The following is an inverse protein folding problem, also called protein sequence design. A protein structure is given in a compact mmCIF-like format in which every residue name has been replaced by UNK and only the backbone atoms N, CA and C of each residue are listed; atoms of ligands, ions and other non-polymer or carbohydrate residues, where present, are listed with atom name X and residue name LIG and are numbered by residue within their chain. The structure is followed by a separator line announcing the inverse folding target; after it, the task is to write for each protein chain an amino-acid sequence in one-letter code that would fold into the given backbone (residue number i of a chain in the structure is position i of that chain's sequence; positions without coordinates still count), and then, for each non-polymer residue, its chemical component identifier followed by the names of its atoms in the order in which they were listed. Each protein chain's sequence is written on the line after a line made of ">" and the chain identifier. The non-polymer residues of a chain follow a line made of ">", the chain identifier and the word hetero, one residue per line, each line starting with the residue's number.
data_IF_751634041324
#
_entry.id   IF_751634041324
#
_cell.length_a   1.000
_cell.length_b   1.000
_cell.length_c   1.000
_cell.angle_alpha   90.00
_cell.angle_beta   90.00
_cell.angle_gamma   90.00
#
_symmetry.space_group_name_H-M   'P 1'
#
loop_
_entity.id
_entity.type
_entity.pdbx_description
1 polymer ?
#
# COMPACT_ATOMS: atom_id res chain seq x y z
N UNK A 1 -24.66 11.12 -1.24
CA UNK A 1 -23.21 11.01 -0.97
C UNK A 1 -23.18 9.87 -1.26
N UNK A 2 -24.02 9.12 0.16
CA UNK A 2 -24.15 7.51 -0.11
C UNK A 2 -23.51 6.77 -1.17
N UNK A 3 -24.61 7.02 -2.19
CA UNK A 3 -24.51 6.20 -3.64
C UNK A 3 -23.20 7.09 -4.39
N UNK A 4 -22.57 8.18 -4.27
CA UNK A 4 -21.34 8.38 -4.99
C UNK A 4 -20.06 7.71 -4.39
N UNK A 5 -20.54 7.56 -2.75
CA UNK A 5 -19.39 7.08 -1.98
C UNK A 5 -19.16 5.29 -2.17
N UNK A 6 -20.59 4.75 -2.40
CA UNK A 6 -21.06 3.47 -2.31
C UNK A 6 -20.81 3.09 -3.42
N UNK A 7 -21.12 3.58 -4.55
CA UNK A 7 -21.08 2.72 -5.99
C UNK A 7 -20.00 3.38 -6.77
N UNK A 8 -19.52 4.51 -7.34
CA UNK A 8 -18.88 5.49 -8.03
C UNK A 8 -17.45 4.88 -7.54
N UNK A 9 -17.27 5.85 -6.38
CA UNK A 9 -15.91 5.61 -5.69
C UNK A 9 -15.44 3.84 -5.72
N UNK A 10 -16.09 3.36 -4.89
CA UNK A 10 -15.80 1.70 -4.96
C UNK A 10 -15.87 0.81 -6.36
N UNK A 11 -16.32 1.79 -7.43
CA UNK A 11 -16.20 0.65 -8.45
C UNK A 11 -14.78 1.60 -9.05
N UNK A 12 -14.28 2.03 -9.68
CA UNK A 12 -13.17 2.73 -9.47
C UNK A 12 -12.10 2.56 -8.34
N UNK A 13 -11.76 1.92 -7.36
CA UNK A 13 -11.27 1.21 -6.46
C UNK A 13 -11.16 -0.20 -6.67
N UNK A 14 -11.96 -0.63 -7.21
CA UNK A 14 -11.86 -2.17 -7.51
C UNK A 14 -11.39 -2.15 -8.79
N UNK A 15 -11.96 -1.49 -9.95
CA UNK A 15 -11.20 -1.55 -11.10
C UNK A 15 -10.06 -1.37 -10.99
N UNK A 16 -9.19 -0.32 -10.40
CA UNK A 16 -7.73 0.23 -10.28
C UNK A 16 -6.69 -1.25 -9.54
N UNK A 17 -7.03 -1.90 -8.79
CA UNK A 17 -7.19 -3.40 -8.07
C UNK A 17 -7.08 -4.35 -9.13
N UNK A 18 -7.83 -4.51 -9.80
CA UNK A 18 -8.41 -5.34 -10.72
C UNK A 18 -7.33 -5.24 -11.38
N UNK A 19 -7.07 -3.97 -12.09
CA UNK A 19 -6.16 -3.70 -13.26
C UNK A 19 -4.37 -4.20 -12.42
N UNK A 20 -4.12 -3.94 -11.49
CA UNK A 20 -2.99 -4.59 -10.78
C UNK A 20 -2.95 -5.74 -11.29
N UNK A 21 -4.42 -6.68 -10.69
CA UNK A 21 -3.82 -7.92 -10.36
C UNK A 21 -3.84 -8.68 -11.71
N UNK A 22 -4.69 -8.10 -12.90
CA UNK A 22 -4.18 -8.51 -14.37
C UNK A 22 -2.72 -8.18 -14.81
N UNK A 23 -2.29 -7.05 -14.48
CA UNK A 23 -0.60 -6.83 -14.81
C UNK A 23 0.31 -7.63 -14.40
N UNK A 24 0.09 -8.53 -12.51
CA UNK A 24 1.05 -9.34 -12.27
C UNK A 24 0.50 -10.46 -12.50
N UNK A 25 -0.75 -11.26 -12.73
CA UNK A 25 -1.45 -12.65 -13.04
C UNK A 25 -0.22 -12.51 -15.00
N UNK A 26 -0.86 -11.84 -15.95
CA UNK A 26 -0.05 -11.68 -16.77
C UNK A 26 1.56 -11.99 -16.74
N UNK A 27 2.13 -10.87 -15.97
CA UNK A 27 3.48 -11.15 -16.34
C UNK A 27 3.78 -12.20 -14.92
N UNK A 28 3.74 -12.76 -14.43
CA UNK A 28 4.36 -13.88 -13.19
C UNK A 28 3.42 -15.55 -14.38
N UNK A 29 2.39 -15.02 -14.33
CA UNK A 29 1.69 -16.24 -14.84
C UNK A 29 1.42 -16.65 -16.26
N UNK A 30 1.76 -15.77 -17.20
CA UNK A 30 1.31 -15.39 -18.78
C UNK A 30 -0.26 -15.81 -18.59
N UNK A 31 -1.01 -15.84 -17.44
CA UNK A 31 -2.41 -15.41 -17.81
C UNK A 31 -3.29 -14.28 -18.77
N UNK A 32 -4.27 -14.73 -19.46
CA UNK A 32 -5.12 -13.64 -19.88
C UNK A 32 -6.14 -12.45 -19.06
N UNK A 33 -6.10 -11.25 -19.05
CA UNK A 33 -6.88 -10.26 -18.89
C UNK A 33 -8.12 -11.19 -17.89
N UNK A 34 -8.83 -11.70 -18.92
CA UNK A 34 -10.12 -12.58 -18.31
C UNK A 34 -9.70 -14.13 -17.19
N UNK A 35 -9.09 -14.67 -17.89
CA UNK A 35 -8.59 -15.61 -16.44
C UNK A 35 -7.88 -15.53 -15.60
N UNK A 36 -7.21 -14.61 -15.25
CA UNK A 36 -6.80 -13.58 -14.41
C UNK A 36 -8.17 -13.11 -13.37
N UNK A 37 -8.83 -12.59 -14.17
CA UNK A 37 -9.91 -11.91 -13.09
C UNK A 37 -11.00 -13.13 -12.34
N UNK A 38 -11.28 -13.99 -13.49
CA UNK A 38 -12.11 -15.35 -13.29
C UNK A 38 -11.81 -15.76 -11.63
N UNK A 39 -10.03 -16.54 -11.99
CA UNK A 39 -9.64 -17.22 -10.91
C UNK A 39 -9.28 -16.74 -9.62
N UNK A 40 -9.04 -15.29 -9.80
CA UNK A 40 -8.83 -13.89 -8.60
C UNK A 40 -10.28 -13.92 -8.18
N UNK A 41 -11.35 -14.07 -8.61
CA UNK A 41 -12.46 -13.36 -8.62
C UNK A 41 -13.35 -14.89 -7.48
N UNK A 42 -13.00 -15.83 -8.27
CA UNK A 42 -13.62 -17.63 -7.95
C UNK A 42 -12.95 -17.58 -6.12
N UNK A 43 -11.48 -17.74 -6.34
CA UNK A 43 -10.62 -17.76 -5.16
C UNK A 43 -11.61 -17.09 -3.99
N UNK A 44 -11.42 -15.67 -4.49
CA UNK A 44 -12.00 -14.72 -3.49
C UNK A 44 -13.43 -14.93 -3.18
N UNK A 45 -14.46 -15.20 -4.18
CA UNK A 45 -16.08 -15.39 -3.38
C UNK A 45 -15.89 -16.71 -2.62
N UNK A 46 -15.23 -17.58 -2.85
CA UNK A 46 -14.78 -19.24 -1.89
C UNK A 46 -14.75 -18.77 -0.38
N UNK A 47 -13.12 -18.03 -0.61
CA UNK A 47 -12.47 -18.14 1.22
C UNK A 47 -13.45 -17.04 1.96
N UNK A 48 -14.00 -16.02 1.56
CA UNK A 48 -14.94 -15.16 1.72
C UNK A 48 -16.45 -15.77 2.17
N UNK A 49 -17.11 -16.35 1.30
CA UNK A 49 -17.94 -16.94 1.09
C UNK A 49 -18.05 -17.75 2.91
N UNK A 50 -16.80 -18.63 2.68
CA UNK A 50 -16.82 -19.80 4.16
C UNK A 50 -16.41 -19.02 4.97
N UNK A 51 -15.66 -18.16 5.03
CA UNK A 51 -14.47 -17.39 6.55
C UNK A 51 -14.98 -16.38 7.14
N UNK A 52 -16.13 -16.17 6.46
CA UNK A 52 -17.13 -14.47 6.73
C UNK A 52 -16.27 -13.87 7.08
N UNK A 53 -16.04 -12.88 8.37
CA UNK A 53 -15.36 -11.42 8.36
C UNK A 53 -14.28 -11.98 9.14
N UNK A 54 -14.30 -12.95 10.36
CA UNK A 54 -13.33 -13.47 10.57
C UNK A 54 -12.44 -14.74 9.81
N UNK A 55 -12.57 -15.02 9.23
CA UNK A 55 -11.77 -15.80 7.67
C UNK A 55 -11.27 -14.63 7.31
N UNK A 56 -11.87 -14.01 6.75
CA UNK A 56 -11.11 -12.27 5.94
C UNK A 56 -9.75 -12.16 6.91
N UNK A 57 -10.60 -11.58 7.94
CA UNK A 57 -9.01 -11.15 8.96
C UNK A 57 -7.80 -11.63 9.11
N UNK A 58 -7.97 -13.52 9.02
CA UNK A 58 -6.98 -13.79 9.15
C UNK A 58 -6.36 -14.48 8.11
N UNK A 59 -6.51 -14.55 6.89
CA UNK A 59 -6.25 -14.09 5.55
C UNK A 59 -5.48 -12.84 5.47
N UNK A 60 -6.02 -11.41 5.67
CA UNK A 60 -5.67 -10.51 5.86
C UNK A 60 -4.17 -10.52 6.25
N UNK A 61 -4.47 -10.70 7.52
CA UNK A 61 -3.18 -11.28 8.19
C UNK A 61 -2.13 -12.12 7.98
N UNK A 62 -2.10 -12.75 7.39
CA UNK A 62 -1.36 -13.73 6.83
C UNK A 62 -0.67 -13.15 5.08
N UNK A 63 -1.11 -12.83 4.60
CA UNK A 63 -0.76 -12.16 3.23
C UNK A 63 0.21 -11.03 3.76
N UNK A 64 -0.70 -9.92 4.94
CA UNK A 64 0.48 -8.74 4.93
C UNK A 64 2.03 -9.97 5.50
N UNK A 65 1.81 -10.59 6.39
CA UNK A 65 3.16 -11.18 6.96
C UNK A 65 3.80 -12.09 5.34
N UNK A 66 3.04 -12.22 4.30
CA UNK A 66 3.65 -12.46 3.35
C UNK A 66 4.05 -11.71 2.60
N UNK A 67 3.84 -10.43 2.17
CA UNK A 67 3.74 -9.05 1.96
C UNK A 67 5.24 -8.39 2.34
N UNK A 68 5.31 -8.69 3.62
CA UNK A 68 6.40 -7.52 4.50
C UNK A 68 7.59 -8.78 4.07
N UNK A 69 7.63 -10.06 4.32
CA UNK A 69 8.88 -11.38 4.13
C UNK A 69 9.14 -11.08 2.36
N UNK A 70 8.54 -11.01 1.33
CA UNK A 70 8.40 -10.65 0.40
C UNK A 70 9.66 -9.79 0.01
N UNK A 71 8.53 -8.17 0.29
CA UNK A 71 9.34 -7.00 0.34
C UNK A 71 10.77 -6.47 1.09
N UNK A 72 10.73 -7.21 2.18
CA UNK A 72 12.35 -6.94 3.07
C UNK A 72 13.19 -8.22 2.03
N UNK A 73 12.76 -9.26 1.50
CA UNK A 73 13.46 -10.31 0.94
C UNK A 73 14.10 -9.57 -0.43
N UNK A 74 13.37 -8.65 -1.51
CA UNK A 74 13.30 -8.20 -2.80
C UNK A 74 14.27 -6.90 -2.53
N UNK A 75 13.85 -5.87 -1.23
CA UNK A 75 15.28 -5.09 -1.05
C UNK A 75 16.64 -5.39 -0.31
N UNK A 76 16.52 -6.47 0.14
CA UNK A 76 18.12 -7.16 0.20
C UNK A 76 18.53 -8.09 -0.67
N UNK A 77 18.03 -8.68 -1.56
CA UNK A 77 18.36 -8.79 -3.09
C UNK A 77 18.58 -7.46 -3.67
N UNK A 78 18.11 -6.55 -3.94
CA UNK A 78 18.00 -5.27 -4.65
C UNK A 78 19.71 -4.88 -4.03
N UNK A 79 19.95 -4.21 -2.50
CA UNK A 79 21.19 -3.81 -1.94
C UNK A 79 22.23 -4.99 -2.46
N UNK A 80 21.96 -6.19 -2.59
CA UNK A 80 22.84 -7.10 -2.35
C UNK A 80 23.42 -7.14 -3.99
N UNK A 81 22.79 -6.42 -5.13
CA UNK A 81 23.71 -6.45 -6.53
C UNK A 81 24.65 -6.38 -6.45
N UNK A 82 25.60 -6.84 -7.22
CA UNK A 82 26.83 -6.07 -7.77
C UNK A 82 27.27 -4.78 -7.98
N UNK A 83 25.97 -4.08 -8.92
CA UNK A 83 26.05 -2.64 -9.15
C UNK A 83 25.97 -1.53 -7.66
N UNK A 84 25.15 -2.20 -7.03
CA UNK A 84 25.03 -1.48 -5.91
C UNK A 84 26.01 -1.31 -4.49
N UNK A 85 26.09 -2.58 -4.71
CA UNK A 85 27.44 -2.70 -3.39
C UNK A 85 27.52 -2.68 -1.99
N UNK A 86 25.85 -2.91 -1.63
CA UNK A 86 25.02 -2.85 -0.31
C UNK A 86 24.70 -1.33 0.07
N UNK A 87 23.86 -1.81 1.31
CA UNK A 87 22.93 0.28 1.38
C UNK A 87 24.21 1.43 1.54
N UNK A 88 24.89 1.05 2.45
CA UNK A 88 26.39 2.27 2.31
C UNK A 88 26.36 2.96 1.27
N UNK A 89 27.41 2.06 0.10
CA UNK A 89 27.03 3.00 -1.06
C UNK A 89 25.97 3.59 -2.07
N UNK A 90 24.80 2.84 -1.89
CA UNK A 90 23.59 3.28 -2.44
C UNK A 90 22.92 4.51 -1.51
N UNK A 91 23.07 4.64 -0.75
CA UNK A 91 23.62 6.12 0.50
C UNK A 91 23.92 7.14 -0.29
N UNK A 92 24.97 6.90 -0.46
CA UNK A 92 26.23 7.60 -0.93
C UNK A 92 26.10 7.59 -2.27
N UNK A 93 25.62 7.55 -2.93
CA UNK A 93 25.41 7.77 -4.52
C UNK A 93 25.31 8.93 -5.25
N UNK A 94 26.14 9.33 -5.97
CA UNK A 94 25.68 11.11 -5.94
C UNK A 94 24.09 11.61 -7.11
N UNK A 95 23.36 10.30 -7.21
CA UNK A 95 21.94 10.67 -7.78
C UNK A 95 20.92 10.18 -6.42
N UNK A 96 21.44 9.41 -5.31
CA UNK A 96 20.34 8.87 -4.33
C UNK A 96 20.29 10.05 -3.37
N UNK A 97 21.84 10.99 -3.14
CA UNK A 97 22.27 11.92 -1.84
C UNK A 97 20.99 12.86 -2.04
N UNK A 98 20.53 13.59 -3.09
CA UNK A 98 19.25 14.75 -3.43
C UNK A 98 18.13 14.35 -2.80
N UNK A 99 18.18 12.52 -2.82
CA UNK A 99 16.45 12.25 -3.14
C UNK A 99 16.17 11.75 -1.65
N UNK A 100 17.45 11.90 -0.77
CA UNK A 100 17.47 11.36 0.21
C UNK A 100 16.56 12.90 1.66
N UNK A 101 17.03 14.19 0.88
CA UNK A 101 15.90 15.02 1.48
C UNK A 101 14.80 15.24 1.68
N UNK A 102 14.09 15.32 3.24
CA UNK A 102 12.96 15.20 3.60
C UNK A 102 12.24 16.68 2.98
N UNK A 103 12.76 17.21 2.49
CA UNK A 103 12.66 18.81 2.14
C UNK A 103 12.87 19.13 0.41
N UNK A 104 11.76 19.08 -0.10
CA UNK A 104 12.40 19.33 -1.42
C UNK A 104 13.46 20.40 -1.57
N UNK A 105 14.44 20.91 -2.61
CA UNK A 105 15.06 22.28 -2.83
C UNK A 105 14.20 23.35 -3.21
N UNK A 106 14.32 24.37 -2.43
CA UNK A 106 13.49 25.38 -2.75
C UNK A 106 13.78 26.00 -3.76
N UNK A 107 15.17 26.10 -4.51
CA UNK A 107 15.70 26.53 -5.77
C UNK A 107 14.30 25.71 -6.89
N UNK A 108 14.23 24.71 -6.58
CA UNK A 108 13.08 24.19 -7.56
C UNK A 108 12.02 24.12 -7.60
N UNK A 109 11.33 25.37 -7.59
CA UNK A 109 9.99 25.70 -7.19
C UNK A 109 8.78 24.81 -7.64
N UNK A 110 9.03 24.45 -8.68
CA UNK A 110 7.66 23.52 -9.51
C UNK A 110 7.53 22.18 -8.21
N UNK A 111 9.29 21.41 -8.25
CA UNK A 111 9.39 20.42 -7.32
C UNK A 111 8.94 20.67 -5.57
N UNK A 112 8.90 21.80 -5.53
CA UNK A 112 8.71 22.29 -3.73
C UNK A 112 7.28 22.22 -3.74
N UNK A 113 6.63 23.21 -4.66
CA UNK A 113 4.98 23.04 -4.80
C UNK A 113 4.51 22.09 -4.80
N UNK A 114 4.74 21.09 -6.10
CA UNK A 114 3.81 20.10 -6.21
C UNK A 114 3.97 18.98 -4.72
N UNK A 115 5.40 18.54 -4.47
CA UNK A 115 5.63 17.80 -3.39
C UNK A 115 5.77 18.20 -1.35
N UNK A 116 5.85 19.24 -1.58
CA UNK A 116 5.35 20.25 0.16
C UNK A 116 4.49 20.65 0.06
N UNK A 117 4.11 22.12 -0.31
CA UNK A 117 3.49 23.06 -0.34
C UNK A 117 1.95 22.34 -0.88
N UNK A 118 1.42 21.55 -1.89
CA UNK A 118 0.17 21.05 -1.98
C UNK A 118 -0.87 20.13 -1.27
N UNK A 119 0.62 19.25 -1.10
CA UNK A 119 0.31 18.45 -0.06
C UNK A 119 0.12 18.49 1.54
N UNK A 120 0.60 19.84 1.73
CA UNK A 120 0.87 20.65 3.28
C UNK A 120 -0.63 21.28 3.19
N UNK A 121 -0.99 22.54 2.28
CA UNK A 121 -2.14 23.08 1.95
C UNK A 121 -3.20 22.53 1.58
N UNK A 122 -3.56 21.77 0.88
CA UNK A 122 -4.41 21.22 0.03
C UNK A 122 -5.05 20.18 0.58
N UNK A 123 -4.03 18.80 0.29
CA UNK A 123 -4.19 17.70 0.79
C UNK A 123 -4.17 17.14 2.29
N UNK A 124 -3.64 18.16 2.83
CA UNK A 124 -3.45 17.73 4.79
C UNK A 124 -5.24 18.09 5.36
N UNK A 125 -5.77 19.01 4.71
CA UNK A 125 -6.87 19.44 4.79
C UNK A 125 -8.11 18.66 4.26
N UNK A 126 -7.71 17.91 3.46
CA UNK A 126 -8.77 16.26 3.25
C UNK A 126 -9.12 15.59 3.95
N UNK A 127 -10.79 15.62 4.43
CA UNK A 127 -11.10 14.93 5.20
C UNK A 127 -10.90 13.19 4.50
N UNK A 128 -9.60 13.26 4.05
CA UNK A 128 -9.94 11.48 3.48
C UNK A 128 -8.33 11.41 2.90
N UNK A 129 -7.21 10.80 3.61
CA UNK A 129 -5.90 10.89 3.62
C UNK A 129 -5.61 8.78 2.65
N UNK A 130 -4.76 8.97 2.34
CA UNK A 130 -4.36 8.19 1.42
C UNK A 130 -4.35 6.79 2.26
N UNK A 131 -5.09 5.80 2.42
CA UNK A 131 -5.13 4.28 2.88
C UNK A 131 -6.71 4.46 3.43
N UNK A 132 -7.69 5.81 3.91
CA UNK A 132 -8.43 6.16 4.53
C UNK A 132 -9.76 5.62 3.23
N UNK A 133 -10.59 4.86 3.62
CA UNK A 133 -11.94 4.43 2.84
C UNK A 133 -12.67 5.32 2.50
N UNK A 134 -13.00 5.12 1.13
CA UNK A 134 -14.20 6.24 0.83
C UNK A 134 -15.51 6.43 2.25
N UNK A 135 -15.68 7.37 2.38
CA UNK A 135 -16.47 7.20 4.18
C UNK A 135 -15.78 7.17 5.57
N UNK A 136 -14.64 7.66 5.44
CA UNK A 136 -13.77 7.78 6.97
C UNK A 136 -13.59 6.67 7.57
N UNK A 137 -12.57 5.14 7.30
CA UNK A 137 -12.40 4.31 7.92
C UNK A 137 -13.27 3.34 8.17
N UNK A 138 -14.33 3.33 7.58
CA UNK A 138 -15.39 2.03 8.34
C UNK A 138 -14.56 1.03 8.19
N UNK A 139 -14.02 0.86 7.15
CA UNK A 139 -13.09 -1.00 7.61
C UNK A 139 -12.42 -1.04 8.67
N UNK A 140 -12.02 0.04 9.30
CA UNK A 140 -11.06 0.07 11.10
C UNK A 140 -12.22 -0.02 11.68
N UNK A 141 -13.54 0.94 11.43
CA UNK A 141 -14.07 1.20 12.67
C UNK A 141 -14.98 -0.69 12.43
N UNK A 142 -15.40 -1.00 11.57
CA UNK A 142 -16.07 -2.30 11.38
C UNK A 142 -15.35 -3.30 12.27
N UNK A 143 -13.85 -3.42 12.41
CA UNK A 143 -12.49 -4.83 12.73
C UNK A 143 -13.09 -4.12 14.44
N UNK A 144 -12.85 -2.63 14.69
CA UNK A 144 -12.83 -2.39 16.17
C UNK A 144 -14.05 -2.65 16.80
N UNK A 145 -15.16 -2.57 15.93
CA UNK A 145 -16.49 -2.60 16.44
C UNK A 145 -17.03 -4.43 16.69
N UNK A 146 -16.31 -5.19 16.08
CA UNK A 146 -16.27 -7.03 16.16
C UNK A 146 -15.28 -7.27 16.68
N UNK A 147 -14.31 -6.73 17.36
CA UNK A 147 -13.71 -6.90 18.37
C UNK A 147 -14.25 -7.58 19.82
N UNK A 148 -13.61 -9.02 20.63
CA UNK A 148 -14.22 -9.06 21.34
C UNK A 148 -14.61 -8.44 22.70
N UNK A 149 -13.59 -7.51 22.83
CA UNK A 149 -13.62 -6.12 24.08
C UNK A 149 -13.00 -4.61 24.14
N UNK A 150 -13.19 -3.93 24.26
CA UNK A 150 -12.25 -2.56 24.11
C UNK A 150 -10.81 -2.74 24.50
N UNK A 151 -10.40 -3.35 25.37
CA UNK A 151 -9.00 -3.79 25.25
C UNK A 151 -8.61 -4.32 24.01
N UNK A 152 -8.85 -5.10 23.58
CA UNK A 152 -8.68 -6.28 22.28
C UNK A 152 -8.97 -5.02 20.96
N UNK A 153 -9.83 -3.98 21.00
CA UNK A 153 -10.29 -3.53 20.02
C UNK A 153 -8.71 -1.82 19.99
N UNK A 154 -8.41 -1.52 21.30
CA UNK A 154 -7.79 -0.75 21.26
C UNK A 154 -5.84 -1.61 21.07
N UNK A 155 -5.28 -2.30 21.35
CA UNK A 155 -4.60 -3.07 21.30
C UNK A 155 -4.55 -3.82 19.62
N UNK A 156 -5.56 -4.26 19.03
CA UNK A 156 -5.67 -4.35 17.18
C UNK A 156 -5.23 -2.89 16.88
N UNK A 157 -6.15 -1.74 17.27
CA UNK A 157 -5.80 -0.39 16.75
C UNK A 157 -4.28 0.53 16.47
N UNK A 158 -3.44 -0.12 18.13
CA UNK A 158 -2.30 0.05 18.24
C UNK A 158 -1.65 -0.49 16.81
N UNK A 159 -1.45 -1.80 17.07
CA UNK A 159 -1.02 -2.98 16.08
C UNK A 159 -1.19 -2.33 14.83
N UNK A 160 -2.32 -2.00 14.46
CA UNK A 160 -2.90 -1.39 12.50
C UNK A 160 -2.20 -0.45 12.50
N UNK A 161 -1.80 0.66 13.72
CA UNK A 161 -1.06 1.76 13.16
C UNK A 161 0.46 2.19 12.98
N UNK A 162 0.89 1.14 13.85
CA UNK A 162 2.34 0.58 13.92
C UNK A 162 2.71 -0.14 12.52
N UNK A 163 2.33 -1.04 12.51
CA UNK A 163 2.43 -1.81 11.00
C UNK A 163 2.32 -0.90 9.82
N UNK A 164 1.26 -0.20 9.94
CA UNK A 164 0.88 0.91 8.18
C UNK A 164 1.70 1.91 8.57
N UNK A 165 1.97 2.42 9.97
CA UNK A 165 2.99 3.97 9.71
C UNK A 165 4.27 3.83 9.85
N UNK A 166 4.38 2.82 10.64
CA UNK A 166 6.48 2.26 11.14
C UNK A 166 6.80 1.61 9.90
N UNK A 167 5.91 0.26 9.83
CA UNK A 167 6.63 -0.91 9.14
C UNK A 167 6.86 -0.41 7.78
N UNK A 168 5.03 -0.41 7.58
CA UNK A 168 5.05 -0.56 5.88
C UNK A 168 5.59 0.45 4.99
N UNK A 169 6.11 1.79 5.62
CA UNK A 169 6.58 2.72 4.50
C UNK A 169 7.87 2.50 4.77
N UNK A 170 8.99 1.64 5.14
CA UNK A 170 10.39 1.21 5.42
C UNK A 170 10.23 0.22 3.83
N UNK A 171 8.90 -0.48 3.44
CA UNK A 171 9.16 -0.99 2.25
C UNK A 171 8.85 -0.41 0.98
N UNK A 172 8.06 0.81 1.30
CA UNK A 172 7.72 1.42 0.06
C UNK A 172 8.74 2.19 -0.60
N UNK A 173 9.77 2.72 0.47
CA UNK A 173 10.75 4.21 0.22
C UNK A 173 12.03 3.19 -0.72
N UNK A 174 12.18 2.07 0.01
CA UNK A 174 13.50 1.55 -0.83
C UNK A 174 12.77 0.90 -2.00
N UNK A 175 11.66 0.55 -2.46
CA UNK A 175 11.23 0.27 -4.00
C UNK A 175 11.27 1.43 -4.74
N UNK A 176 10.48 2.49 -4.75
CA UNK A 176 10.12 3.31 -5.39
C UNK A 176 11.45 3.89 -5.77
N UNK A 177 12.60 4.03 -5.63
CA UNK A 177 13.81 4.32 -5.83
C UNK A 177 14.15 3.93 -7.31
N UNK A 178 13.35 2.85 -7.85
CA UNK A 178 14.15 1.83 -9.34
C UNK A 178 12.88 2.47 -10.21
N UNK A 179 11.74 2.49 -9.79
CA UNK A 179 10.19 3.16 -10.98
C UNK A 179 10.42 4.85 -11.57
N UNK A 180 11.42 5.63 -11.51
CA UNK A 180 11.81 6.36 -12.26
C UNK A 180 12.82 6.57 -13.45
N UNK A 181 13.51 5.58 -14.18
CA UNK A 181 13.91 5.78 -15.19
C UNK A 181 13.05 5.21 -16.08
N UNK A 182 13.24 6.14 -17.35
CA UNK A 182 12.56 5.67 -18.61
C UNK A 182 13.25 4.32 -19.11
#
# INVERSE_FOLDING_TARGET
>A
RAFYLGAVFNILIMASVCLAGIKIGGALLGLSPVETLLVSCAITVVYSSVGGLRGIIITDFFQFILAMVATFWAAYEIVSLPQIQGLANLLNHPDVIPKLSLIPDIADTDLFIAVFIIPLAVQWWAVWYPGAEPGGGGYVAQRMLSAKDEKNAIWATLLFNFMHYAVRPVSYTHLRAHETEP
#
